data_IF_031349971993
#
_entry.id   IF_031349971993
#
_cell.length_a   1.000
_cell.length_b   1.000
_cell.length_c   1.000
_cell.angle_alpha   90.00
_cell.angle_beta   90.00
_cell.angle_gamma   90.00
#
_symmetry.space_group_name_H-M   'P 1'
#
loop_
_entity.id
_entity.type
_entity.pdbx_description
1 polymer ?
#
# COMPACT_ATOMS: atom_id res chain seq x y z
N UNK A 1 22.17 8.85 -0.10
CA UNK A 1 22.17 7.50 0.14
C UNK A 1 23.32 6.89 -0.38
N UNK A 2 24.30 5.95 0.95
CA UNK A 2 24.93 5.02 0.18
C UNK A 2 24.49 4.27 -0.57
N UNK A 3 25.01 4.31 -2.25
CA UNK A 3 23.98 3.53 -3.08
C UNK A 3 24.86 1.63 -2.30
N UNK A 4 24.16 0.81 -2.27
CA UNK A 4 24.73 -0.25 -1.84
C UNK A 4 25.42 -1.09 -3.12
N UNK A 5 26.71 -1.39 -2.57
CA UNK A 5 27.89 -2.05 -4.06
C UNK A 5 27.41 -2.85 -4.73
N UNK A 6 26.41 -3.77 -4.53
CA UNK A 6 25.52 -4.48 -5.54
C UNK A 6 24.88 -3.46 -6.58
N UNK A 7 24.12 -2.38 -6.09
CA UNK A 7 23.34 -1.35 -7.01
C UNK A 7 24.20 -0.82 -8.23
N UNK A 8 25.46 -0.44 -7.70
CA UNK A 8 26.33 0.28 -8.21
C UNK A 8 26.87 -1.10 -9.74
N UNK A 9 27.36 -1.84 -9.16
CA UNK A 9 27.67 -3.14 -9.75
C UNK A 9 26.92 -3.28 -11.18
N UNK A 10 26.04 -3.63 -10.85
CA UNK A 10 24.18 -4.00 -11.24
C UNK A 10 23.82 -2.63 -12.43
N UNK A 11 23.40 -1.69 -11.66
CA UNK A 11 23.18 -0.56 -12.67
C UNK A 11 23.67 0.51 -13.43
N UNK A 12 25.33 0.39 -12.82
CA UNK A 12 26.32 1.51 -13.51
C UNK A 12 27.43 1.25 -14.21
N UNK A 13 27.46 -0.40 -13.93
CA UNK A 13 28.67 -1.12 -14.58
C UNK A 13 28.51 -2.80 -15.05
N UNK A 14 27.33 -2.60 -15.60
CA UNK A 14 26.67 -3.77 -16.05
C UNK A 14 27.10 -3.79 -17.42
N UNK A 15 27.07 -5.29 -17.90
CA UNK A 15 28.12 -5.53 -19.20
C UNK A 15 27.14 -4.87 -20.15
N UNK A 16 25.80 -4.88 -19.98
CA UNK A 16 24.81 -4.92 -21.09
C UNK A 16 23.75 -3.69 -20.56
N UNK A 17 23.79 -2.56 -20.64
CA UNK A 17 22.27 -2.18 -20.18
C UNK A 17 22.15 -0.72 -20.99
N UNK A 18 20.96 -1.14 -22.38
CA UNK A 18 20.92 -0.98 -23.64
C UNK A 18 19.57 -0.02 -22.92
N UNK A 19 19.59 1.40 -23.53
CA UNK A 19 18.26 2.18 -22.79
C UNK A 19 17.52 2.04 -24.37
N UNK A 20 16.36 1.62 -23.78
CA UNK A 20 15.10 1.85 -25.23
C UNK A 20 14.27 3.00 -24.88
N UNK A 21 13.99 3.59 -25.84
CA UNK A 21 12.60 4.43 -25.83
C UNK A 21 11.44 3.60 -25.93
N UNK A 22 10.09 3.70 -24.67
CA UNK A 22 9.15 3.37 -24.75
C UNK A 22 8.21 3.02 -26.14
N UNK A 23 8.31 3.57 -27.27
CA UNK A 23 7.75 3.12 -28.06
C UNK A 23 8.31 2.30 -29.11
N UNK A 24 9.95 2.08 -28.48
CA UNK A 24 10.41 0.70 -29.77
C UNK A 24 10.36 -0.33 -29.07
N UNK A 25 9.85 -0.65 -27.52
CA UNK A 25 10.03 -1.72 -26.84
C UNK A 25 8.69 -2.21 -27.56
N UNK A 26 7.14 -0.88 -27.26
CA UNK A 26 6.08 -1.92 -27.66
C UNK A 26 5.89 -2.21 -29.36
N UNK A 27 6.98 -1.46 -29.95
CA UNK A 27 6.64 -2.00 -31.12
C UNK A 27 7.50 -3.71 -31.65
N UNK A 28 8.36 -3.85 -30.85
CA UNK A 28 9.39 -5.29 -30.68
C UNK A 28 7.67 -6.14 -30.35
N UNK A 29 7.26 -5.49 -29.07
CA UNK A 29 6.33 -6.39 -28.31
C UNK A 29 5.09 -6.89 -29.32
N UNK A 30 4.71 -5.91 -30.13
CA UNK A 30 3.94 -5.79 -31.24
C UNK A 30 4.11 -6.83 -32.51
N UNK A 31 5.64 -6.75 -33.08
CA UNK A 31 6.13 -7.98 -33.89
C UNK A 31 5.49 -9.29 -33.57
N UNK A 32 5.72 -9.75 -32.22
CA UNK A 32 5.46 -10.94 -31.06
C UNK A 32 3.53 -10.89 -31.19
N UNK A 33 3.07 -10.34 -31.25
CA UNK A 33 1.22 -10.54 -31.19
C UNK A 33 1.11 -9.75 -29.86
N UNK A 34 1.65 -9.23 -29.19
CA UNK A 34 1.36 -8.63 -27.86
C UNK A 34 0.80 -6.92 -27.91
N UNK A 35 0.17 -5.98 -27.12
CA UNK A 35 0.23 -4.74 -27.22
C UNK A 35 0.61 -4.67 -26.02
N UNK A 36 0.60 -3.09 -25.39
CA UNK A 36 0.32 -2.60 -24.20
C UNK A 36 -1.04 -2.21 -23.67
N UNK A 37 -0.57 -3.03 -22.63
CA UNK A 37 -2.03 -2.87 -21.91
C UNK A 37 -1.32 -1.59 -20.56
N UNK A 38 -0.52 -1.42 -19.84
CA UNK A 38 -0.35 -0.10 -18.93
C UNK A 38 0.78 -0.38 -18.29
N UNK A 39 1.31 0.92 -17.72
CA UNK A 39 2.46 0.90 -16.47
C UNK A 39 1.99 0.28 -15.18
N UNK A 40 2.61 -0.88 -14.63
CA UNK A 40 2.44 -1.39 -13.80
C UNK A 40 1.99 0.04 -12.43
N UNK A 41 3.42 0.98 -12.94
CA UNK A 41 2.48 2.37 -11.87
C UNK A 41 1.75 2.91 -12.41
N UNK A 42 0.63 2.94 -12.16
CA UNK A 42 -0.65 3.13 -12.69
C UNK A 42 -0.40 5.06 -12.41
N UNK A 43 0.03 5.72 -11.16
CA UNK A 43 -0.45 7.08 -11.00
C UNK A 43 0.75 7.33 -12.51
N UNK A 44 1.63 6.96 -12.75
CA UNK A 44 3.08 7.34 -13.66
C UNK A 44 2.33 7.44 -15.04
N UNK A 45 1.27 6.58 -15.24
CA UNK A 45 0.43 6.41 -16.66
C UNK A 45 -0.41 7.67 -17.03
N UNK A 46 -0.82 8.36 -15.90
CA UNK A 46 -1.79 9.85 -15.36
C UNK A 46 -1.25 10.94 -16.18
N UNK A 47 -2.38 11.56 -16.75
CA UNK A 47 -1.86 13.11 -17.56
C UNK A 47 -2.44 13.92 -16.36
N UNK A 48 -3.51 13.82 -15.69
CA UNK A 48 -4.23 14.63 -14.87
C UNK A 48 -3.67 15.07 -13.95
N UNK A 49 -2.24 14.01 -13.55
CA UNK A 49 -1.09 15.19 -12.61
C UNK A 49 -0.31 16.01 -12.70
N UNK A 50 -0.83 16.24 -14.28
CA UNK A 50 0.19 17.54 -14.95
C UNK A 50 -0.98 18.77 -14.54
N UNK A 51 -0.71 20.37 -15.07
CA UNK A 51 -1.11 21.80 -15.06
C UNK A 51 -2.47 21.29 -16.59
N UNK A 52 -3.47 21.37 -16.07
CA UNK A 52 -4.47 21.65 -17.12
C UNK A 52 -4.01 21.59 -18.78
N UNK A 53 -3.45 22.88 -19.31
CA UNK A 53 -2.84 23.33 -20.34
C UNK A 53 -1.58 22.42 -20.83
N UNK A 54 -1.51 21.95 -19.72
CA UNK A 54 0.10 20.78 -20.23
C UNK A 54 -0.59 19.83 -20.61
N UNK A 55 -1.43 19.44 -19.92
CA UNK A 55 -2.61 17.52 -20.09
C UNK A 55 -3.33 18.15 -21.74
N UNK A 56 -3.88 19.18 -21.71
CA UNK A 56 -4.44 19.50 -23.06
C UNK A 56 -3.71 19.50 -24.24
N UNK A 57 -2.26 19.86 -24.34
CA UNK A 57 -1.23 20.01 -25.16
C UNK A 57 -1.01 18.60 -25.43
N UNK A 58 -0.76 18.04 -24.73
CA UNK A 58 -0.26 16.37 -24.71
C UNK A 58 -1.76 15.68 -25.75
N UNK A 59 -2.50 16.08 -24.97
CA UNK A 59 -3.61 15.18 -25.63
C UNK A 59 -3.89 15.76 -26.91
N UNK A 60 -3.75 16.61 -27.64
CA UNK A 60 -3.67 17.12 -28.71
C UNK A 60 -2.98 16.63 -29.62
N UNK A 61 -1.59 16.81 -29.38
CA UNK A 61 -0.59 16.46 -29.75
C UNK A 61 -0.50 14.78 -30.08
N UNK A 62 -1.22 13.82 -29.25
CA UNK A 62 -1.03 12.52 -29.31
C UNK A 62 -1.85 11.86 -30.11
N UNK A 63 -1.34 10.96 -30.89
CA UNK A 63 -1.86 10.21 -31.82
C UNK A 63 -2.73 8.75 -31.51
N UNK A 64 -1.76 8.42 -30.59
CA UNK A 64 -2.50 7.61 -29.64
C UNK A 64 -1.88 7.86 -28.41
N UNK A 65 -2.41 6.70 -27.51
CA UNK A 65 -1.39 6.43 -25.51
C UNK A 65 -0.30 6.06 -26.28
N UNK A 66 0.29 5.43 -26.64
CA UNK A 66 1.86 4.92 -27.52
C UNK A 66 2.10 6.65 -27.13
N UNK A 67 2.20 7.35 -28.56
CA UNK A 67 2.60 9.40 -28.72
C UNK A 67 2.60 9.65 -27.06
N UNK A 68 1.29 9.29 -26.55
CA UNK A 68 1.29 9.94 -25.45
C UNK A 68 2.07 9.86 -24.07
N UNK A 69 2.37 8.86 -23.84
CA UNK A 69 3.07 7.91 -23.06
C UNK A 69 4.74 8.07 -23.05
N UNK A 70 5.18 8.40 -24.82
CA UNK A 70 6.20 8.41 -24.87
C UNK A 70 6.66 9.59 -24.38
N UNK A 71 5.49 11.22 -24.96
CA UNK A 71 5.74 12.35 -24.14
C UNK A 71 5.76 12.55 -22.87
N UNK A 72 5.10 11.93 -22.02
CA UNK A 72 5.26 11.63 -20.76
C UNK A 72 6.85 11.54 -20.67
N UNK A 73 7.37 10.21 -20.98
CA UNK A 73 8.73 9.97 -21.00
C UNK A 73 9.70 11.13 -20.96
N UNK A 74 9.67 11.72 -22.05
CA UNK A 74 10.29 13.03 -22.03
C UNK A 74 10.32 14.17 -21.21
N UNK A 75 8.71 14.62 -20.49
CA UNK A 75 8.43 15.36 -20.12
C UNK A 75 9.03 15.38 -18.37
N UNK A 76 8.72 13.75 -17.88
CA UNK A 76 9.60 13.19 -17.05
C UNK A 76 10.71 12.90 -16.83
N UNK A 77 11.54 12.99 -17.87
CA UNK A 77 12.90 12.05 -17.71
C UNK A 77 12.43 11.31 -16.93
N UNK A 78 11.94 10.09 -17.41
CA UNK A 78 11.35 8.50 -16.91
C UNK A 78 12.49 7.88 -17.44
N UNK A 79 13.12 7.11 -16.53
CA UNK A 79 14.69 6.16 -16.94
C UNK A 79 13.94 4.72 -16.56
N UNK A 80 12.80 4.60 -16.08
CA UNK A 80 12.55 3.08 -15.53
C UNK A 80 11.24 3.00 -15.70
N UNK A 81 10.45 1.93 -16.70
CA UNK A 81 9.18 1.03 -16.70
C UNK A 81 8.62 -0.26 -16.39
N UNK A 82 7.76 -0.36 -15.63
CA UNK A 82 7.25 -1.62 -15.78
C UNK A 82 6.02 -1.73 -16.38
N UNK A 83 6.23 -2.54 -18.01
CA UNK A 83 5.52 -2.69 -19.09
C UNK A 83 4.38 -3.51 -18.71
N UNK A 84 3.42 -3.36 -18.60
CA UNK A 84 2.15 -4.99 -18.55
C UNK A 84 1.83 -4.68 -20.15
N UNK A 85 2.18 -6.11 -21.06
CA UNK A 85 1.62 -6.45 -22.19
C UNK A 85 0.25 -7.67 -22.17
N UNK A 86 -0.33 -7.61 -23.17
CA UNK A 86 -1.06 -8.79 -23.59
C UNK A 86 -1.51 -8.79 -24.61
N UNK A 87 -2.10 -10.03 -25.12
CA UNK A 87 -2.20 -10.56 -26.48
C UNK A 87 -3.18 -9.51 -27.39
N UNK A 88 -2.49 -9.16 -28.30
CA UNK A 88 -2.74 -8.20 -29.80
C UNK A 88 -4.80 -8.43 -29.63
N UNK A 89 -4.90 -9.45 -29.56
CA UNK A 89 -6.47 -9.86 -29.83
C UNK A 89 -7.30 -9.04 -28.66
N UNK A 90 -7.19 -9.07 -27.74
CA UNK A 90 -7.91 -8.52 -26.46
C UNK A 90 -8.41 -6.74 -26.83
N UNK A 91 -9.51 -6.66 -26.72
CA UNK A 91 -10.04 -5.20 -27.09
C UNK A 91 -9.71 -4.80 -25.62
N UNK A 92 -8.48 -3.67 -25.86
CA UNK A 92 -8.35 -2.69 -24.49
C UNK A 92 -9.34 -1.31 -24.14
N UNK A 93 -10.36 -1.85 -22.95
CA UNK A 93 -11.13 -0.51 -23.11
C UNK A 93 -10.05 0.36 -22.10
N UNK A 94 -9.41 1.59 -23.22
CA UNK A 94 -8.75 2.40 -22.61
C UNK A 94 -9.65 3.41 -21.53
N UNK A 95 -10.30 3.69 -21.65
CA UNK A 95 -11.56 4.40 -20.97
C UNK A 95 -11.87 4.36 -19.56
N UNK A 96 -11.40 4.15 -18.55
CA UNK A 96 -11.49 4.25 -16.67
C UNK A 96 -12.47 4.85 -16.82
N UNK A 97 -13.48 4.29 -16.46
CA UNK A 97 -15.01 5.07 -15.84
C UNK A 97 -15.06 4.19 -14.62
N UNK A 98 -15.38 5.35 -13.78
CA UNK A 98 -16.09 4.62 -12.14
C UNK A 98 -17.42 4.45 -12.34
N UNK A 99 -17.03 2.91 -12.38
CA UNK A 99 -18.86 2.41 -12.82
C UNK A 99 -18.68 1.10 -11.36
N UNK A 100 -19.86 1.30 -10.34
CA UNK A 100 -19.90 0.16 -9.36
C UNK A 100 -19.81 -1.01 -10.06
N UNK A 101 -20.33 -1.95 -11.10
CA UNK A 101 -20.66 -3.12 -11.52
C UNK A 101 -18.94 -3.71 -11.69
N UNK A 102 -17.87 -3.06 -11.73
CA UNK A 102 -16.59 -3.84 -11.43
C UNK A 102 -15.89 -3.23 -10.25
N UNK A 103 -15.75 -1.93 -9.83
CA UNK A 103 -15.22 -1.47 -8.49
C UNK A 103 -15.81 -2.20 -7.56
N UNK A 104 -17.24 -2.30 -6.89
CA UNK A 104 -17.54 -3.27 -6.41
C UNK A 104 -16.92 -4.79 -6.06
N UNK A 105 -16.64 -4.90 -7.00
CA UNK A 105 -15.64 -6.41 -7.29
C UNK A 105 -14.40 -6.38 -6.10
N UNK A 106 -13.98 -5.04 -5.84
CA UNK A 106 -12.21 -5.08 -5.53
C UNK A 106 -12.49 -4.67 -4.06
N UNK A 107 -11.49 -4.59 -3.66
CA UNK A 107 -11.22 -4.30 -1.96
C UNK A 107 -10.13 -2.85 -1.98
N UNK A 108 -10.40 -2.16 -1.24
CA UNK A 108 -9.72 -1.19 -0.71
C UNK A 108 -8.89 -0.87 0.41
N UNK A 109 -7.82 -0.53 0.29
CA UNK A 109 -7.12 0.14 1.80
C UNK A 109 -6.58 1.39 1.59
N UNK A 110 -6.06 1.84 2.41
CA UNK A 110 -5.91 3.67 3.15
C UNK A 110 -4.60 3.72 3.89
N UNK A 111 -4.01 3.92 3.70
CA UNK A 111 -2.91 4.36 4.78
C UNK A 111 -2.92 6.17 5.03
N UNK A 112 -3.63 6.74 4.11
CA UNK A 112 -3.77 8.24 3.74
C UNK A 112 -4.33 8.88 5.52
N UNK A 113 -3.99 9.13 6.37
CA UNK A 113 -3.98 10.02 7.90
C UNK A 113 -4.81 10.99 7.49
N UNK A 114 -5.82 11.61 7.89
CA UNK A 114 -6.33 12.70 7.97
C UNK A 114 -5.20 13.91 8.73
N UNK A 115 -4.98 15.09 8.09
CA UNK A 115 -4.24 15.96 8.70
C UNK A 115 -4.84 16.86 9.71
N UNK A 116 -5.86 16.79 10.06
CA UNK A 116 -6.34 16.78 11.26
C UNK A 116 -7.30 16.34 12.16
N UNK A 117 -7.10 16.90 13.17
CA UNK A 117 -7.73 15.93 14.27
C UNK A 117 -9.96 16.50 14.38
N UNK A 118 -9.32 17.78 14.36
CA UNK A 118 -10.95 18.12 14.19
C UNK A 118 -11.50 17.69 12.81
N UNK A 119 -12.23 16.46 12.66
CA UNK A 119 -12.66 16.24 11.93
C UNK A 119 -14.17 16.62 11.83
N UNK A 120 -15.12 17.17 11.19
CA UNK A 120 -16.41 17.34 10.62
C UNK A 120 -16.56 16.54 9.06
N UNK A 121 -17.41 15.38 9.24
CA UNK A 121 -17.70 14.50 7.85
C UNK A 121 -18.99 14.78 7.34
N UNK A 122 -19.78 15.34 8.16
CA UNK A 122 -21.37 16.29 7.65
C UNK A 122 -21.19 17.61 7.15
N UNK A 123 -20.00 18.16 7.07
CA UNK A 123 -20.13 19.65 6.57
C UNK A 123 -19.50 19.46 4.77
N UNK A 124 -19.60 20.67 4.81
CA UNK A 124 -18.73 20.88 3.53
C UNK A 124 -17.50 21.60 3.64
N UNK A 125 -16.84 21.21 4.86
CA UNK A 125 -15.24 21.99 4.48
C UNK A 125 -14.78 20.78 3.65
N UNK A 126 -13.61 21.52 3.48
CA UNK A 126 -12.15 20.73 2.85
C UNK A 126 -11.65 19.59 3.90
N UNK A 127 -11.72 18.53 3.75
CA UNK A 127 -10.44 17.40 4.64
C UNK A 127 -9.94 17.21 3.62
N UNK A 128 -8.22 16.93 4.23
CA UNK A 128 -6.84 16.89 3.89
C UNK A 128 -6.58 15.40 4.23
N UNK A 129 -5.96 14.46 3.52
CA UNK A 129 -5.58 13.40 4.28
C UNK A 129 -3.92 13.42 3.37
N UNK A 130 -3.04 12.75 3.74
CA UNK A 130 -1.63 12.69 3.52
C UNK A 130 -1.56 10.99 3.64
N UNK A 131 -0.60 10.53 2.90
CA UNK A 131 0.07 9.11 2.77
C UNK A 131 0.96 9.23 3.68
N UNK A 132 2.01 8.09 3.26
CA UNK A 132 3.18 8.06 4.05
C UNK A 132 4.47 8.65 3.04
N UNK A 133 4.08 8.97 2.10
CA UNK A 133 5.01 8.91 0.71
C UNK A 133 5.08 11.08 0.74
N UNK A 134 3.71 11.59 1.88
CA UNK A 134 2.90 12.71 1.63
C UNK A 134 2.53 13.13 0.95
N UNK A 135 1.94 12.12 -0.07
CA UNK A 135 1.13 12.34 -1.07
C UNK A 135 -0.11 13.14 -0.35
N UNK A 136 -0.77 13.64 -1.23
CA UNK A 136 -2.11 14.02 -0.37
C UNK A 136 -3.35 14.16 -1.51
N UNK A 137 -4.60 14.63 -0.99
CA UNK A 137 -5.96 13.79 -1.11
C UNK A 137 -6.77 14.89 -0.53
N UNK A 138 -7.19 15.48 -1.25
CA UNK A 138 -8.35 16.65 -0.48
C UNK A 138 -9.90 16.08 -1.20
N UNK A 139 -11.00 16.56 -0.30
CA UNK A 139 -12.13 15.95 -0.57
C UNK A 139 -13.11 17.02 0.35
N UNK A 140 -14.38 17.77 -0.14
CA UNK A 140 -15.16 18.22 0.67
C UNK A 140 -16.73 17.31 1.15
N UNK A 141 -16.90 16.49 0.30
CA UNK A 141 -17.71 15.47 -0.01
C UNK A 141 -18.01 14.17 1.14
N UNK A 142 -19.04 14.07 1.63
CA UNK A 142 -19.32 13.77 2.97
C UNK A 142 -18.83 12.54 3.12
N UNK A 143 -19.65 11.61 2.35
CA UNK A 143 -19.25 9.83 2.18
C UNK A 143 -18.00 9.99 1.58
N UNK A 144 -17.13 10.60 0.98
CA UNK A 144 -15.68 10.51 0.80
C UNK A 144 -14.72 10.63 2.04
N UNK A 145 -15.08 11.29 2.86
CA UNK A 145 -14.36 11.43 4.03
C UNK A 145 -14.40 10.50 5.18
N UNK A 146 -16.21 10.11 4.89
CA UNK A 146 -16.35 8.68 6.25
C UNK A 146 -15.58 7.15 5.57
N UNK A 147 -16.00 7.95 4.11
CA UNK A 147 -15.01 6.08 3.51
C UNK A 147 -13.54 6.00 3.39
N UNK A 148 -12.76 6.91 3.47
CA UNK A 148 -11.02 7.62 3.75
C UNK A 148 -10.61 7.39 5.40
N UNK A 149 -11.65 7.59 6.22
CA UNK A 149 -11.30 7.57 7.60
C UNK A 149 -11.93 6.18 7.84
N UNK A 150 -12.83 5.52 7.45
CA UNK A 150 -13.21 4.41 7.97
C UNK A 150 -11.93 3.59 7.07
N UNK A 151 -11.62 3.44 6.21
CA UNK A 151 -10.08 2.60 5.28
C UNK A 151 -8.81 2.89 6.07
N UNK A 152 -8.86 4.55 6.66
CA UNK A 152 -7.59 4.59 7.30
C UNK A 152 -7.44 3.66 9.18
N UNK A 153 -8.82 3.38 9.35
CA UNK A 153 -9.03 3.10 10.94
C UNK A 153 -9.07 1.94 10.48
N UNK A 154 -9.40 0.67 9.56
CA UNK A 154 -8.95 -0.51 9.27
C UNK A 154 -8.01 -1.07 8.67
N UNK A 155 -6.72 0.09 8.43
CA UNK A 155 -5.79 -0.05 7.89
C UNK A 155 -4.68 -1.05 8.93
N UNK A 156 -4.25 -2.11 8.40
CA UNK A 156 -4.01 -2.61 7.12
C UNK A 156 -4.38 -3.01 6.09
N UNK A 157 -5.80 -3.48 7.06
CA UNK A 157 -6.42 -4.65 6.23
C UNK A 157 -6.86 -3.54 5.30
N UNK A 158 -8.06 -4.73 4.14
CA UNK A 158 -8.39 -4.25 2.81
C UNK A 158 -9.78 -4.05 3.31
N UNK A 159 -10.63 -3.80 2.94
CA UNK A 159 -11.94 -4.02 2.98
C UNK A 159 -12.89 -3.39 1.41
N UNK A 160 -13.53 -4.78 1.14
CA UNK A 160 -14.53 -4.73 0.08
C UNK A 160 -15.17 -3.72 -0.28
N UNK A 161 -15.19 -3.23 -1.29
CA UNK A 161 -15.97 -1.48 -1.78
C UNK A 161 -17.50 -1.97 -1.72
N UNK A 162 -18.02 -3.10 -1.83
CA UNK A 162 -19.62 -3.35 -1.51
C UNK A 162 -19.74 -3.20 0.40
N UNK A 163 -19.07 -3.93 0.68
CA UNK A 163 -18.97 -3.72 1.98
C UNK A 163 -18.63 -1.80 3.06
N UNK A 164 -17.75 -1.33 2.25
CA UNK A 164 -17.50 0.41 2.78
C UNK A 164 -18.36 1.12 1.81
N UNK A 165 -19.21 0.38 0.60
CA UNK A 165 -20.28 1.17 0.19
C UNK A 165 -21.46 1.24 1.45
N UNK A 166 -21.76 -0.19 1.90
CA UNK A 166 -23.15 -0.27 2.93
C UNK A 166 -22.10 0.50 4.40
N UNK A 167 -21.46 0.40 4.25
CA UNK A 167 -20.82 1.22 5.99
C UNK A 167 -20.97 2.66 5.93
N UNK A 168 -20.76 3.36 4.33
CA UNK A 168 -20.54 4.55 4.66
C UNK A 168 -22.09 5.16 4.10
N UNK A 169 -22.86 3.93 3.84
CA UNK A 169 -24.40 4.66 3.42
C UNK A 169 -25.50 4.93 4.67
N UNK A 170 -24.77 3.65 5.43
CA UNK A 170 -25.26 3.86 6.89
C UNK A 170 -24.96 4.89 7.79
N UNK A 171 -23.45 5.71 8.05
CA UNK A 171 -23.25 6.44 9.18
C UNK A 171 -23.25 7.45 8.55
N UNK A 172 -23.15 7.97 7.31
CA UNK A 172 -23.04 9.42 7.05
C UNK A 172 -24.83 10.19 6.94
N UNK A 173 -25.75 9.14 6.52
CA UNK A 173 -27.18 9.96 6.78
C UNK A 173 -27.32 9.33 8.29
N UNK A 174 -27.98 10.61 8.77
CA UNK A 174 -29.10 10.55 9.47
C UNK A 174 -30.02 9.74 9.72
N UNK A 175 -30.48 8.59 10.52
CA UNK A 175 -31.55 8.00 10.51
C UNK A 175 -32.62 8.70 10.83
N UNK A 176 -33.17 10.11 10.76
CA UNK A 176 -34.25 10.95 10.93
C UNK A 176 -34.72 11.72 10.10
N UNK A 177 -33.37 11.78 8.98
CA UNK A 177 -33.31 12.72 7.37
C UNK A 177 -33.77 10.95 6.49
N UNK A 178 -34.59 9.98 6.82
CA UNK A 178 -34.62 9.11 6.23
C UNK A 178 -35.95 8.84 4.98
N UNK A 179 -35.99 10.53 4.89
CA UNK A 179 -36.59 10.96 3.21
C UNK A 179 -35.43 10.89 2.57
N UNK A 180 -34.41 10.80 2.60
CA UNK A 180 -33.37 10.76 1.66
C UNK A 180 -33.89 9.85 0.38
N UNK A 181 -34.00 10.47 -1.13
CA UNK A 181 -34.02 10.54 -2.21
C UNK A 181 -33.33 8.43 -2.68
N UNK A 182 -33.56 8.03 -3.14
CA UNK A 182 -32.73 6.80 -3.87
C UNK A 182 -31.57 7.63 -4.59
N UNK A 183 -32.19 8.23 -5.64
CA UNK A 183 -31.19 9.10 -6.25
C UNK A 183 -30.12 9.79 -6.04
N UNK A 184 -30.22 10.86 -4.52
CA UNK A 184 -29.29 11.10 -3.46
C UNK A 184 -28.01 10.18 -3.28
N UNK A 185 -28.49 8.54 -3.11
CA UNK A 185 -27.78 7.75 -2.34
C UNK A 185 -26.68 6.99 -3.69
N UNK A 186 -27.87 6.93 -4.71
CA UNK A 186 -26.81 6.82 -5.95
C UNK A 186 -25.69 7.30 -6.67
N UNK A 187 -26.27 8.92 -6.67
CA UNK A 187 -25.44 10.08 -6.90
C UNK A 187 -23.75 10.31 -6.03
N UNK A 188 -24.29 10.23 -4.25
CA UNK A 188 -23.58 10.00 -3.74
C UNK A 188 -22.16 8.47 -3.89
N UNK A 189 -22.87 7.32 -3.82
CA UNK A 189 -22.10 6.33 -4.05
C UNK A 189 -20.97 6.39 -5.19
N UNK A 190 -21.53 7.30 -6.58
CA UNK A 190 -21.09 7.55 -7.91
C UNK A 190 -19.94 8.72 -7.61
N UNK A 191 -19.58 9.31 -6.37
CA UNK A 191 -18.80 10.82 -6.22
C UNK A 191 -17.94 9.93 -5.97
N UNK A 192 -17.93 8.60 -4.39
CA UNK A 192 -17.21 8.27 -3.84
C UNK A 192 -16.47 7.41 -4.61
N UNK A 193 -17.06 6.26 -5.69
CA UNK A 193 -16.16 5.91 -6.46
C UNK A 193 -15.25 6.26 -7.31
N UNK A 194 -16.15 7.48 -7.84
CA UNK A 194 -15.17 8.76 -8.78
C UNK A 194 -13.66 9.08 -7.88
N UNK A 195 -13.85 9.29 -6.49
CA UNK A 195 -13.12 9.86 -5.35
C UNK A 195 -12.07 8.95 -5.00
N UNK A 196 -12.52 7.32 -4.94
CA UNK A 196 -11.71 6.49 -4.53
C UNK A 196 -10.70 5.53 -5.60
N UNK A 197 -10.99 6.25 -7.33
CA UNK A 197 -9.98 5.86 -8.35
C UNK A 197 -9.47 6.88 -9.26
N UNK A 198 -9.77 8.23 -8.34
CA UNK A 198 -9.18 9.35 -8.82
C UNK A 198 -8.07 9.64 -7.64
N UNK A 199 -7.91 9.08 -6.33
CA UNK A 199 -7.14 8.95 -5.01
C UNK A 199 -5.96 8.07 -5.34
N UNK A 200 -6.35 6.86 -5.87
CA UNK A 200 -5.39 5.30 -6.67
C UNK A 200 -4.75 6.33 -7.68
N UNK A 201 -5.51 7.20 -8.38
CA UNK A 201 -4.72 7.68 -9.91
C UNK A 201 -3.60 8.41 -9.39
N UNK A 202 -3.78 9.18 -8.47
CA UNK A 202 -2.50 10.32 -7.95
C UNK A 202 -1.71 9.27 -7.62
N UNK A 203 -1.83 8.35 -6.18
CA UNK A 203 -0.80 8.04 -5.73
C UNK A 203 -1.76 6.86 -5.08
N UNK A 204 -0.75 5.54 -5.37
CA UNK A 204 -1.75 4.37 -5.00
C UNK A 204 -1.17 4.39 -2.78
N UNK A 205 -0.44 5.01 -2.22
CA UNK A 205 -0.60 5.18 -1.05
C UNK A 205 -1.22 6.10 -0.38
N UNK A 206 -2.09 6.74 -1.38
CA UNK A 206 -3.36 7.23 -0.71
C UNK A 206 -4.41 6.84 -0.72
N UNK A 207 -5.26 5.63 -1.96
CA UNK A 207 -6.14 4.65 -1.79
C UNK A 207 -5.50 3.20 -2.53
N UNK A 208 -5.49 2.30 -2.12
CA UNK A 208 -5.25 0.68 -2.75
C UNK A 208 -6.23 0.29 -3.45
N UNK A 209 -6.20 -0.23 -4.64
CA UNK A 209 -7.77 -0.90 -4.98
C UNK A 209 -6.45 -2.95 -5.62
N UNK A 210 -7.61 -3.90 -4.75
CA UNK A 210 -7.04 -4.91 -5.01
C UNK A 210 -8.21 -5.88 -5.74
N UNK A 211 -7.98 -6.69 -6.29
CA UNK A 211 -9.04 -8.25 -6.83
C UNK A 211 -9.20 -8.75 -5.67
N UNK A 212 -8.17 -9.24 -4.61
CA UNK A 212 -8.27 -10.12 -3.51
C UNK A 212 -7.88 -9.22 -2.30
N UNK A 213 -8.37 -9.84 -1.38
CA UNK A 213 -7.90 -9.89 0.39
C UNK A 213 -6.30 -10.78 0.48
N UNK A 214 -5.44 -9.90 1.02
CA UNK A 214 -4.25 -10.98 1.25
C UNK A 214 -4.92 -11.27 2.52
N UNK A 215 -4.37 -12.83 2.77
CA UNK A 215 -4.83 -13.69 3.88
C UNK A 215 -3.28 -13.33 4.60
N UNK A 216 -3.46 -12.68 5.85
CA UNK A 216 -2.83 -12.29 6.83
C UNK A 216 -3.73 -11.33 8.60
N UNK A 217 -3.39 -11.81 9.73
CA UNK A 217 -3.72 -10.84 10.21
C UNK A 217 -3.01 -10.32 11.51
N UNK A 218 -3.68 -9.41 11.50
CA UNK A 218 -3.20 -7.50 12.36
C UNK A 218 -2.56 -8.66 14.00
N UNK A 219 -4.38 -8.86 14.73
CA UNK A 219 -3.91 -9.24 15.40
C UNK A 219 -3.17 -11.17 15.63
N UNK A 220 -2.26 -10.76 16.80
CA UNK A 220 -1.36 -12.08 16.59
C UNK A 220 -2.35 -13.36 17.70
N UNK A 221 -2.38 -14.34 17.28
CA UNK A 221 -2.95 -15.48 18.21
C UNK A 221 -2.72 -15.53 19.22
N UNK A 222 -2.64 -17.03 19.94
CA UNK A 222 -1.85 -17.33 21.63
C UNK A 222 -0.93 -17.88 21.22
N UNK A 223 -0.32 -18.61 19.80
CA UNK A 223 0.87 -18.99 19.06
C UNK A 223 0.96 -18.46 17.91
N UNK A 224 1.49 -17.30 17.87
CA UNK A 224 1.96 -16.68 16.80
C UNK A 224 1.86 -17.23 15.69
N UNK A 225 1.97 -16.97 14.36
CA UNK A 225 2.29 -17.86 13.00
C UNK A 225 2.98 -16.52 12.05
N UNK A 226 4.43 -16.73 11.52
CA UNK A 226 3.95 -15.98 10.54
C UNK A 226 4.76 -16.21 9.56
N UNK A 227 4.66 -15.59 8.35
CA UNK A 227 5.03 -15.99 7.45
C UNK A 227 6.28 -16.86 6.99
N UNK A 228 5.90 -18.41 6.64
CA UNK A 228 7.50 -18.90 6.08
C UNK A 228 8.42 -18.40 5.62
N UNK A 229 7.87 -17.53 4.53
CA UNK A 229 9.23 -17.46 3.78
C UNK A 229 10.36 -16.34 4.62
N UNK A 230 9.30 -14.96 5.31
CA UNK A 230 9.99 -13.94 6.05
C UNK A 230 11.28 -14.77 7.25
N UNK A 231 10.45 -16.06 7.96
CA UNK A 231 10.72 -16.81 8.88
C UNK A 231 12.61 -17.42 8.06
N UNK A 232 12.23 -17.89 7.21
CA UNK A 232 13.40 -18.55 6.02
C UNK A 232 14.38 -17.41 5.94
N UNK A 233 14.15 -16.17 5.24
CA UNK A 233 14.48 -15.09 5.21
C UNK A 233 15.61 -14.53 6.18
N UNK A 234 15.21 -14.70 7.71
CA UNK A 234 16.08 -14.14 8.68
C UNK A 234 16.94 -15.64 9.20
N UNK A 235 16.38 -16.55 9.22
CA UNK A 235 17.20 -17.66 9.10
C UNK A 235 18.62 -17.66 8.22
N UNK A 236 18.45 -16.97 7.06
CA UNK A 236 19.60 -17.30 6.00
C UNK A 236 20.33 -16.29 6.59
N UNK A 237 20.25 -15.00 7.00
CA UNK A 237 20.75 -13.73 7.70
C UNK A 237 20.35 -12.46 6.35
N UNK A 238 19.17 -12.66 5.95
CA UNK A 238 18.74 -11.38 4.73
C UNK A 238 18.34 -10.09 6.19
N UNK A 239 18.80 -9.18 5.65
CA UNK A 239 18.80 -7.97 5.87
C UNK A 239 17.28 -7.73 5.85
N UNK A 240 16.25 -7.91 4.86
CA UNK A 240 14.98 -7.73 4.71
C UNK A 240 13.88 -8.59 4.20
N UNK A 241 12.64 -8.61 4.72
CA UNK A 241 11.92 -10.16 4.53
C UNK A 241 10.76 -9.41 3.35
N UNK A 242 10.52 -10.43 3.33
CA UNK A 242 9.21 -10.42 2.48
C UNK A 242 8.00 -10.56 3.04
N UNK A 243 6.76 -9.67 3.41
CA UNK A 243 5.39 -9.97 4.05
C UNK A 243 4.67 -10.54 3.07
N UNK A 244 3.36 -10.94 3.34
CA UNK A 244 2.38 -11.92 2.58
C UNK A 244 1.82 -10.98 1.43
N UNK A 245 1.78 -9.43 1.77
CA UNK A 245 1.85 -8.32 0.38
C UNK A 245 2.87 -8.58 -0.51
N UNK A 246 3.82 -9.48 -0.85
CA UNK A 246 5.50 -9.08 -1.36
C UNK A 246 6.06 -8.21 -1.62
N UNK A 247 5.84 -7.09 -0.60
CA UNK A 247 6.66 -6.15 -0.22
C UNK A 247 7.76 -6.23 0.70
N UNK A 248 8.73 -5.43 -0.03
CA UNK A 248 10.07 -5.64 1.18
C UNK A 248 10.05 -4.85 2.07
N UNK A 249 10.50 -5.19 3.35
CA UNK A 249 10.70 -4.73 4.49
C UNK A 249 11.80 -4.45 5.20
N UNK A 250 12.52 -3.54 6.00
CA UNK A 250 13.49 -3.82 7.17
C UNK A 250 12.62 -4.18 8.12
N UNK A 251 13.26 -4.97 9.04
CA UNK A 251 12.91 -5.15 10.08
C UNK A 251 12.93 -4.44 11.15
N UNK A 252 11.89 -3.98 12.05
CA UNK A 252 12.68 -2.83 13.35
C UNK A 252 12.82 -4.12 14.58
N UNK A 253 14.02 -3.37 15.31
CA UNK A 253 14.47 -3.47 16.11
C UNK A 253 14.36 -5.01 16.98
N UNK A 254 13.77 -6.00 17.71
CA UNK A 254 13.48 -7.22 18.06
C UNK A 254 12.97 -7.75 17.41
N UNK A 255 12.52 -7.43 16.05
CA UNK A 255 11.54 -8.50 15.11
C UNK A 255 12.56 -9.43 14.82
N UNK A 256 13.50 -8.71 14.22
CA UNK A 256 14.57 -10.24 13.85
C UNK A 256 14.99 -11.20 14.36
N UNK A 257 14.91 -10.71 16.05
CA UNK A 257 15.26 -11.87 16.69
C UNK A 257 13.85 -13.04 17.48
N UNK A 258 13.02 -12.53 17.08
CA UNK A 258 11.58 -13.30 17.02
C UNK A 258 11.21 -13.64 16.11
N UNK A 259 11.23 -13.43 15.19
CA UNK A 259 10.43 -13.40 13.77
C UNK A 259 10.49 -15.22 13.52
N UNK A 260 12.15 -15.45 13.93
CA UNK A 260 12.25 -17.33 13.23
C UNK A 260 11.46 -18.43 14.19
N UNK A 261 10.67 -18.16 15.60
CA UNK A 261 10.18 -18.29 16.27
C UNK A 261 9.01 -18.61 16.26
N UNK A 262 8.03 -17.74 15.67
CA UNK A 262 6.29 -16.93 15.48
C UNK A 262 6.25 -18.47 14.13
N UNK A 263 6.32 -19.92 15.03
CA UNK A 263 6.03 -20.98 14.28
C UNK A 263 4.73 -21.25 14.26
N UNK A 264 3.71 -21.06 15.24
CA UNK A 264 2.87 -21.99 15.46
C UNK A 264 2.64 -22.83 16.67
N UNK A 265 4.03 -22.56 17.61
CA UNK A 265 3.74 -23.77 18.66
C UNK A 265 4.24 -22.55 19.78
N UNK A 266 5.17 -21.67 19.49
CA UNK A 266 5.42 -20.82 20.75
C UNK A 266 4.62 -20.08 21.51
N UNK A 267 3.27 -20.38 22.97
CA UNK A 267 3.14 -19.32 23.11
C UNK A 267 3.94 -17.94 23.60
N UNK A 268 3.05 -17.07 24.03
CA UNK A 268 3.88 -16.08 24.61
C UNK A 268 5.08 -16.19 25.81
N UNK A 269 4.66 -17.35 26.33
CA UNK A 269 5.60 -17.67 28.01
C UNK A 269 6.92 -17.67 27.10
N UNK A 270 6.29 -19.09 25.99
CA UNK A 270 8.06 -19.22 25.28
C UNK A 270 8.55 -18.48 24.69
N UNK A 271 8.15 -17.11 24.17
CA UNK A 271 8.72 -16.34 23.39
C UNK A 271 9.52 -15.51 24.11
N UNK A 272 8.92 -14.78 25.48
CA UNK A 272 9.77 -14.43 26.49
C UNK A 272 10.78 -15.04 26.99
N UNK A 273 10.83 -16.40 27.47
CA UNK A 273 12.19 -17.23 27.61
C UNK A 273 12.93 -17.08 26.63
N UNK A 274 12.22 -17.49 25.22
CA UNK A 274 13.47 -17.55 24.13
C UNK A 274 14.38 -15.58 24.00
N UNK A 275 13.78 -14.68 24.08
CA UNK A 275 13.88 -13.15 24.27
C UNK A 275 15.16 -13.20 25.52
N UNK A 276 14.46 -13.79 26.47
CA UNK A 276 15.33 -13.39 27.69
C UNK A 276 16.60 -14.08 27.84
N UNK A 277 16.74 -15.26 27.17
CA UNK A 277 18.12 -15.93 26.79
C UNK A 277 19.04 -15.74 26.12
N UNK A 278 18.21 -14.49 25.01
CA UNK A 278 19.01 -13.99 23.99
C UNK A 278 19.45 -12.41 24.30
N UNK A 279 18.92 -12.16 25.58
CA UNK A 279 19.21 -10.65 26.19
C UNK A 279 20.87 -11.54 27.12
N UNK A 280 20.13 -12.39 27.83
CA UNK A 280 21.42 -13.22 28.89
C UNK A 280 22.66 -13.33 28.08
N UNK A 281 22.80 -13.82 26.74
CA UNK A 281 23.72 -14.41 25.74
C UNK A 281 24.53 -12.82 25.13
N UNK A 282 23.09 -11.40 25.50
CA UNK A 282 24.25 -10.28 24.99
C UNK A 282 24.23 -10.12 23.12
N UNK A 283 23.00 -11.00 22.78
CA UNK A 283 22.49 -10.62 21.48
C UNK A 283 21.44 -9.76 21.35
N UNK A 284 20.37 -9.70 22.11
CA UNK A 284 20.05 -8.25 22.27
C UNK A 284 19.40 -7.75 23.68
N UNK A 285 20.33 -6.09 23.34
CA UNK A 285 20.48 -4.99 24.72
C UNK A 285 19.69 -4.76 24.94
N UNK A 286 19.11 -4.19 26.18
CA UNK A 286 17.97 -3.53 26.69
C UNK A 286 18.70 -2.66 27.22
N UNK A 287 18.35 -1.30 26.63
CA UNK A 287 18.95 0.32 27.39
C UNK A 287 17.35 1.33 27.90
N UNK A 288 17.82 1.68 29.10
CA UNK A 288 16.73 2.42 29.33
C UNK A 288 17.60 3.81 29.26
N UNK A 289 16.84 4.90 29.62
CA UNK A 289 16.93 6.41 30.16
C UNK A 289 19.04 6.62 30.69
N UNK A 290 18.67 5.45 31.39
CA UNK A 290 20.30 5.66 32.24
C UNK A 290 21.47 4.50 32.02
N UNK A 291 21.12 4.08 31.17
CA UNK A 291 22.10 3.02 30.13
C UNK A 291 21.42 1.46 30.54
N UNK A 292 22.57 0.29 30.02
CA UNK A 292 22.12 -0.98 30.06
C UNK A 292 21.40 -1.52 31.09
N UNK A 293 19.70 -2.00 31.10
CA UNK A 293 19.25 -2.22 32.25
C UNK A 293 19.83 -4.18 32.36
N UNK A 294 19.83 -4.17 33.62
CA UNK A 294 20.82 -5.48 34.45
C UNK A 294 19.53 -6.26 35.72
N UNK A 295 18.61 -5.11 35.79
CA UNK A 295 17.49 -6.12 36.51
C UNK A 295 16.50 -6.99 36.29
N UNK A 296 16.58 -8.51 36.39
CA UNK A 296 15.76 -8.93 36.54
C UNK A 296 14.29 -9.06 36.08
N UNK A 297 13.88 -8.48 36.77
CA UNK A 297 12.42 -8.32 36.67
C UNK A 297 12.09 -6.93 36.20
N UNK A 298 12.95 -6.30 35.65
CA UNK A 298 12.76 -4.77 35.03
C UNK A 298 13.19 -5.10 33.62
N UNK A 299 14.37 -6.12 33.64
CA UNK A 299 13.41 -6.68 31.34
C UNK A 299 12.82 -7.41 31.58
N UNK A 300 12.23 -8.39 32.54
CA UNK A 300 11.22 -9.07 32.01
C UNK A 300 10.11 -8.14 31.72
N UNK A 301 9.59 -7.28 32.40
CA UNK A 301 8.43 -6.29 32.19
C UNK A 301 8.78 -5.53 30.87
N UNK A 302 10.09 -5.38 30.54
CA UNK A 302 10.36 -4.71 29.25
C UNK A 302 10.54 -5.47 28.01
N UNK A 303 11.00 -6.59 28.42
CA UNK A 303 10.58 -7.44 27.20
C UNK A 303 8.97 -7.83 27.03
N UNK A 304 8.05 -8.34 27.57
CA UNK A 304 6.51 -8.32 27.98
C UNK A 304 6.05 -7.58 27.02
N UNK A 305 6.51 -5.73 27.17
CA UNK A 305 6.24 -5.30 26.33
C UNK A 305 6.45 -4.74 25.23
N UNK A 306 7.67 -5.16 24.79
CA UNK A 306 8.59 -5.19 23.51
C UNK A 306 7.70 -5.96 22.58
N UNK A 307 7.60 -7.39 23.24
CA UNK A 307 6.86 -8.34 22.25
C UNK A 307 5.82 -8.11 22.18
N UNK A 308 4.87 -7.30 22.72
CA UNK A 308 3.24 -6.77 22.23
C UNK A 308 3.60 -5.95 21.42
N UNK A 309 4.15 -5.25 21.21
CA UNK A 309 4.71 -4.40 20.22
C UNK A 309 4.96 -4.60 19.28
N UNK A 310 5.79 -5.29 19.01
CA UNK A 310 6.77 -6.29 17.66
C UNK A 310 5.47 -7.16 17.27
N UNK A 311 4.84 -8.13 18.04
CA UNK A 311 3.57 -8.77 17.54
C UNK A 311 2.85 -7.61 16.84
N UNK A 312 2.31 -6.51 17.01
CA UNK A 312 1.07 -5.66 16.73
C UNK A 312 1.51 -5.38 15.74
N UNK A 313 3.23 -5.02 15.36
CA UNK A 313 3.74 -4.14 14.52
C UNK A 313 3.61 -5.17 13.10
N UNK A 314 3.99 -6.80 13.34
CA UNK A 314 4.41 -7.48 12.52
C UNK A 314 2.97 -7.53 11.68
N UNK A 315 2.19 -8.01 12.73
CA UNK A 315 0.86 -7.68 12.25
C UNK A 315 0.30 -6.70 11.12
N UNK A 316 0.28 -5.68 11.92
CA UNK A 316 0.17 -4.54 10.63
C UNK A 316 0.94 -4.09 9.41
N UNK A 317 2.59 -5.13 9.34
CA UNK A 317 2.69 -4.93 8.18
C UNK A 317 3.30 -6.20 7.49
N UNK A 318 2.03 -7.05 7.60
CA UNK A 318 1.31 -8.44 7.23
C UNK A 318 2.58 -9.48 7.01
N UNK A 319 2.72 -9.42 7.87
CA UNK A 319 3.27 -10.57 8.49
C UNK A 319 3.39 -11.92 9.14
N UNK A 320 1.92 -11.85 9.73
CA UNK A 320 1.47 -12.85 10.25
C UNK A 320 0.67 -13.50 9.83
N UNK A 321 0.34 -14.73 9.87
CA UNK A 321 -0.73 -15.87 8.88
C UNK A 321 -1.80 -15.94 9.91
N UNK A 322 -3.09 -16.11 9.64
CA UNK A 322 -4.04 -16.42 10.31
C UNK A 322 -4.50 -17.31 11.15
#
# INVERSE_FOLDING_TARGET
KQEDEFGLLHDDLEEVNDAFYFHEVVEHASRHGLQYLINADFSKSMISNLEQKTAETLLNMSKDVIALEQYMDFLRNNNFRQILLCHKEIDVNRLVKADESWLSKLYAASHARPVTDKINIQDRSILKFQSTDNSEFSTDHPVTKAALIYLFRSAPKSISLAELLDEVAQGTYDKESASSDRNTNKNDILILLKNLLNAFSINIALVELRLYETAYTITASERPLASRMARWQVEKGFARVTNLRHEMLDLLHLSEFILPYLNGENDRNALLKIMQELAHKGTITLTDKNGPVTDAGTIHKILEQELEKNLLWLGRVALLEE
#
